data_IF_655578893100
#
_entry.id   IF_655578893100
#
_cell.length_a   1.000
_cell.length_b   1.000
_cell.length_c   1.000
_cell.angle_alpha   90.00
_cell.angle_beta   90.00
_cell.angle_gamma   90.00
#
_symmetry.space_group_name_H-M   'P 1'
#
loop_
_entity.id
_entity.type
_entity.pdbx_description
1 polymer ?
#
# COMPACT_ATOMS: atom_id res chain seq x y z
N UNK A 1 21.25 -32.00 28.60
CA UNK A 1 19.92 -31.54 27.36
C UNK A 1 19.32 -30.47 27.61
N UNK A 2 18.16 -30.81 28.77
CA UNK A 2 17.41 -29.23 28.95
C UNK A 2 18.12 -27.96 29.24
N UNK A 3 19.29 -27.50 29.81
CA UNK A 3 19.98 -26.52 30.21
C UNK A 3 20.21 -26.16 28.79
N UNK A 4 20.84 -26.63 27.21
CA UNK A 4 21.17 -26.55 26.26
C UNK A 4 20.02 -25.57 25.64
N UNK A 5 18.38 -25.81 25.73
CA UNK A 5 17.19 -25.65 25.65
C UNK A 5 16.85 -23.97 25.65
N UNK A 6 17.26 -23.89 27.09
CA UNK A 6 16.93 -22.69 27.63
C UNK A 6 17.66 -21.71 27.23
N UNK A 7 18.89 -21.94 27.10
CA UNK A 7 19.98 -21.03 26.72
C UNK A 7 19.78 -20.85 24.96
N UNK A 8 19.38 -21.55 24.21
CA UNK A 8 19.00 -21.24 22.80
C UNK A 8 17.69 -20.38 22.64
N UNK A 9 16.76 -20.41 23.72
CA UNK A 9 15.55 -19.65 24.08
C UNK A 9 15.58 -18.29 24.35
N UNK A 10 16.50 -17.77 25.57
CA UNK A 10 17.35 -16.49 25.87
C UNK A 10 18.12 -16.14 25.27
N UNK A 11 18.98 -17.07 23.74
CA UNK A 11 19.75 -15.97 23.12
C UNK A 11 18.80 -15.79 21.62
N UNK A 12 17.88 -16.34 21.40
CA UNK A 12 16.63 -16.32 20.20
C UNK A 12 15.72 -15.31 20.82
N UNK A 13 15.24 -15.13 22.02
CA UNK A 13 14.63 -14.04 22.85
C UNK A 13 15.08 -12.67 22.74
N UNK A 14 16.89 -12.89 22.91
CA UNK A 14 17.93 -11.54 23.38
C UNK A 14 17.72 -11.05 22.04
N UNK A 15 18.22 -12.17 20.52
CA UNK A 15 18.39 -11.76 19.30
C UNK A 15 16.36 -11.03 19.10
N UNK A 16 15.60 -11.17 18.92
CA UNK A 16 14.40 -10.53 18.58
C UNK A 16 14.41 -9.32 19.18
N UNK A 17 14.61 -8.96 20.48
CA UNK A 17 14.23 -7.72 21.41
C UNK A 17 15.44 -7.06 20.88
N UNK A 18 16.32 -7.30 20.33
CA UNK A 18 17.64 -6.48 20.01
C UNK A 18 17.46 -6.05 18.45
N UNK A 19 16.76 -7.00 17.89
CA UNK A 19 16.67 -6.64 16.50
C UNK A 19 15.05 -5.24 16.41
N UNK A 20 14.50 -5.47 17.35
CA UNK A 20 13.18 -5.04 17.46
C UNK A 20 13.62 -3.29 18.16
N UNK A 21 14.39 -3.38 18.40
CA UNK A 21 15.13 -1.93 19.68
C UNK A 21 15.69 -0.93 18.35
N UNK A 22 16.78 -2.03 17.47
CA UNK A 22 17.64 -1.43 16.13
C UNK A 22 16.45 -1.43 14.84
N UNK A 23 15.91 -1.81 15.22
CA UNK A 23 14.65 -1.02 14.03
C UNK A 23 13.68 0.05 14.71
N UNK A 24 13.29 -0.09 16.07
CA UNK A 24 12.98 1.13 16.84
C UNK A 24 13.21 2.65 16.75
N UNK A 25 14.50 2.06 16.60
CA UNK A 25 15.72 3.28 17.11
C UNK A 25 16.22 4.13 15.05
N UNK A 26 16.27 2.92 14.37
CA UNK A 26 16.26 3.47 13.04
C UNK A 26 14.97 3.83 12.63
N UNK A 27 13.50 4.12 12.86
CA UNK A 27 12.39 4.29 12.85
C UNK A 27 12.40 5.79 13.37
N UNK A 28 12.55 6.09 14.69
CA UNK A 28 12.85 7.23 15.35
C UNK A 28 14.19 8.29 14.69
N UNK A 29 15.15 7.84 14.09
CA UNK A 29 16.07 8.47 13.34
C UNK A 29 15.15 8.78 12.24
N UNK A 30 14.50 8.79 11.47
CA UNK A 30 14.05 8.91 10.57
C UNK A 30 12.59 10.14 10.92
N UNK A 31 12.42 10.15 11.65
CA UNK A 31 11.57 10.96 12.22
C UNK A 31 12.14 12.75 12.57
N UNK A 32 11.24 13.21 11.34
CA UNK A 32 11.51 14.63 11.60
C UNK A 32 11.23 15.42 12.93
N UNK A 33 11.81 15.83 13.89
CA UNK A 33 11.02 16.03 15.25
C UNK A 33 11.09 17.56 15.05
N UNK A 34 11.15 18.15 14.16
CA UNK A 34 11.24 20.12 14.31
C UNK A 34 9.86 20.31 15.03
N UNK A 35 10.04 21.04 15.95
CA UNK A 35 8.47 21.69 16.52
C UNK A 35 8.00 22.78 16.33
N UNK A 36 8.80 22.99 14.68
CA UNK A 36 8.28 24.09 13.53
C UNK A 36 7.25 24.13 12.64
N UNK A 37 6.83 22.52 12.76
CA UNK A 37 6.36 21.57 11.65
C UNK A 37 4.78 22.32 12.52
N UNK A 38 3.97 22.87 11.53
CA UNK A 38 2.60 23.30 11.91
C UNK A 38 1.43 22.61 10.61
N UNK A 39 0.39 22.58 10.87
CA UNK A 39 -1.11 22.90 9.93
C UNK A 39 -1.67 23.83 10.13
N UNK A 40 -2.28 24.14 8.93
CA UNK A 40 -3.73 24.94 9.33
C UNK A 40 -4.73 24.69 9.14
N UNK A 41 -4.74 23.74 8.90
CA UNK A 41 -5.58 22.15 9.11
C UNK A 41 -6.47 22.28 10.54
N UNK A 42 -7.86 21.55 10.76
CA UNK A 42 -8.65 21.66 12.03
C UNK A 42 -8.87 20.46 12.39
N UNK A 43 -9.01 19.84 13.66
CA UNK A 43 -9.71 18.70 14.25
C UNK A 43 -9.12 17.58 13.48
N UNK A 44 -9.72 16.42 13.07
CA UNK A 44 -8.57 15.12 12.65
C UNK A 44 -7.57 15.35 11.70
N UNK A 45 -7.90 16.15 10.77
CA UNK A 45 -7.65 16.72 8.97
C UNK A 45 -6.51 17.35 9.82
N UNK A 46 -6.29 18.38 10.81
CA UNK A 46 -4.66 18.79 11.16
C UNK A 46 -3.92 17.66 11.93
N UNK A 47 -4.63 16.79 12.79
CA UNK A 47 -3.93 15.48 13.33
C UNK A 47 -2.93 14.52 11.95
N UNK A 48 -3.73 14.43 11.53
CA UNK A 48 -3.41 13.26 10.43
C UNK A 48 -2.01 14.48 9.05
N UNK A 49 -2.54 15.49 9.13
CA UNK A 49 -1.57 16.11 8.16
C UNK A 49 -0.30 16.87 9.15
N UNK A 50 -0.24 17.31 10.27
CA UNK A 50 0.78 16.70 11.04
C UNK A 50 1.65 15.57 11.27
N UNK A 51 1.54 14.52 11.18
CA UNK A 51 1.85 12.94 10.85
C UNK A 51 2.40 13.04 9.75
N UNK A 52 1.36 13.00 8.18
CA UNK A 52 1.95 13.19 7.20
C UNK A 52 3.46 13.75 7.12
N UNK A 53 3.45 15.34 7.71
CA UNK A 53 4.42 15.89 7.64
C UNK A 53 5.95 15.69 8.25
N UNK A 54 5.93 15.41 9.56
CA UNK A 54 7.16 14.69 10.75
C UNK A 54 7.25 13.33 9.80
N UNK A 55 6.32 12.60 9.25
CA UNK A 55 6.78 11.19 8.91
C UNK A 55 7.12 11.69 7.56
N UNK A 56 7.08 12.67 6.04
CA UNK A 56 7.43 12.51 5.21
C UNK A 56 8.42 12.03 4.66
N UNK A 57 9.61 11.70 5.18
CA UNK A 57 10.94 11.67 5.59
C UNK A 57 11.04 9.94 5.31
N UNK A 58 9.85 9.45 5.68
CA UNK A 58 9.77 7.91 6.06
C UNK A 58 8.87 7.55 4.58
N UNK A 59 7.79 8.18 4.80
CA UNK A 59 6.68 7.80 3.72
C UNK A 59 7.18 8.00 2.27
N UNK A 60 7.65 9.25 1.74
CA UNK A 60 7.42 9.82 0.51
C UNK A 60 8.80 9.44 0.29
N UNK A 61 9.75 8.92 0.72
CA UNK A 61 11.45 8.74 0.32
C UNK A 61 11.18 6.93 -0.34
N UNK A 62 10.75 6.33 0.22
CA UNK A 62 10.50 4.60 -0.35
C UNK A 62 9.36 4.70 -1.38
N UNK A 63 8.33 5.59 -1.89
CA UNK A 63 7.68 5.69 -2.88
C UNK A 63 8.22 6.67 -4.09
N UNK A 64 9.18 7.55 -3.96
CA UNK A 64 9.71 8.20 -4.88
C UNK A 64 11.22 7.26 -5.07
N UNK A 65 11.94 6.42 -4.50
CA UNK A 65 12.80 5.14 -4.84
C UNK A 65 12.28 3.81 -5.65
N UNK A 66 11.11 3.62 -5.40
CA UNK A 66 10.42 3.08 -6.09
C UNK A 66 10.06 3.52 -7.74
N UNK A 67 9.54 4.84 -8.01
CA UNK A 67 9.21 5.74 -8.90
C UNK A 67 10.36 6.28 -9.80
N UNK A 68 11.79 6.09 -9.27
CA UNK A 68 12.95 6.05 -9.89
C UNK A 68 13.10 4.85 -10.64
N UNK A 69 13.06 3.51 -10.13
CA UNK A 69 13.39 2.21 -10.04
C UNK A 69 12.27 2.02 -11.35
N UNK A 70 11.05 2.47 -11.27
CA UNK A 70 10.32 2.24 -12.28
C UNK A 70 10.49 2.84 -13.53
N UNK A 71 10.44 4.23 -13.29
CA UNK A 71 11.37 4.69 -14.78
C UNK A 71 12.54 4.35 -15.19
N UNK A 72 13.41 4.12 -14.47
CA UNK A 72 14.63 3.30 -14.91
C UNK A 72 14.04 1.82 -15.91
N UNK A 73 13.43 1.10 -15.51
CA UNK A 73 12.49 -0.21 -16.17
C UNK A 73 12.53 0.25 -17.36
N UNK A 74 11.55 1.11 -17.69
CA UNK A 74 10.60 1.81 -18.44
C UNK A 74 11.87 1.98 -19.35
N UNK A 75 12.29 3.01 -19.13
CA UNK A 75 13.18 3.96 -19.79
C UNK A 75 14.43 2.41 -21.08
N UNK A 76 14.94 1.50 -19.72
CA UNK A 76 15.73 -0.01 -20.38
C UNK A 76 14.74 -0.81 -21.84
N UNK A 77 13.61 -0.74 -20.88
CA UNK A 77 12.56 -1.24 -21.76
C UNK A 77 12.48 -0.20 -23.57
N UNK A 78 12.46 0.75 -22.87
CA UNK A 78 12.00 1.61 -24.48
C UNK A 78 13.42 1.30 -25.30
N UNK A 79 14.56 1.57 -24.71
CA UNK A 79 15.66 1.43 -25.46
C UNK A 79 15.92 0.01 -26.03
N UNK A 80 15.83 -0.98 -25.45
CA UNK A 80 15.53 -2.48 -26.02
C UNK A 80 14.62 -2.38 -27.09
N UNK A 81 13.25 -1.54 -27.08
CA UNK A 81 12.16 -1.67 -28.26
C UNK A 81 12.72 -0.81 -29.50
N UNK A 82 13.82 0.25 -29.09
CA UNK A 82 13.91 0.55 -30.16
C UNK A 82 15.36 0.31 -30.74
N UNK A 83 16.37 -0.51 -30.12
CA UNK A 83 17.36 -1.21 -30.81
C UNK A 83 17.05 -2.25 -31.80
N UNK A 84 16.27 -2.97 -31.21
CA UNK A 84 15.50 -4.14 -31.45
C UNK A 84 14.11 -3.86 -32.02
N UNK A 85 13.71 -3.43 -33.01
CA UNK A 85 12.67 -3.22 -33.48
C UNK A 85 11.07 -4.79 -33.54
N UNK A 86 12.35 -6.16 -33.73
CA UNK A 86 11.53 -7.40 -33.97
C UNK A 86 10.71 -7.34 -32.54
N UNK A 87 11.64 -6.94 -31.15
CA UNK A 87 10.98 -7.22 -30.26
C UNK A 87 9.20 -6.28 -29.90
N UNK A 88 9.15 -5.52 -30.42
CA UNK A 88 7.65 -4.37 -30.26
C UNK A 88 6.57 -5.22 -30.73
N UNK A 89 6.39 -5.97 -31.41
CA UNK A 89 5.13 -6.52 -32.00
C UNK A 89 5.00 -7.69 -31.05
N UNK A 90 5.86 -8.56 -30.61
CA UNK A 90 5.66 -9.25 -29.35
C UNK A 90 5.35 -8.75 -28.10
N UNK A 91 5.96 -7.32 -27.73
CA UNK A 91 5.86 -6.78 -27.12
C UNK A 91 4.45 -6.45 -26.82
N UNK A 92 4.23 -5.76 -28.02
CA UNK A 92 2.76 -5.02 -27.74
C UNK A 92 1.29 -6.06 -27.55
N UNK A 93 1.52 -7.39 -28.14
CA UNK A 93 0.75 -8.31 -28.16
C UNK A 93 0.53 -8.99 -26.24
N UNK A 94 1.95 -8.96 -25.74
CA UNK A 94 1.71 -9.14 -24.35
C UNK A 94 1.15 -8.23 -23.83
N UNK A 95 1.57 -6.98 -23.97
CA UNK A 95 0.80 -5.43 -23.47
C UNK A 95 -0.88 -5.71 -23.12
N UNK A 96 -1.25 -5.82 -24.50
CA UNK A 96 -2.67 -6.11 -24.61
C UNK A 96 -3.41 -7.01 -23.80
N UNK A 97 -2.63 -8.02 -23.25
CA UNK A 97 -3.46 -8.84 -21.94
C UNK A 97 -2.61 -8.99 -20.95
N UNK A 98 -1.51 -8.08 -20.76
CA UNK A 98 -0.91 -8.56 -19.34
C UNK A 98 -1.46 -7.46 -18.24
N UNK A 99 -2.57 -7.05 -18.25
CA UNK A 99 -2.90 -5.94 -17.08
C UNK A 99 -3.05 -6.85 -15.91
N UNK A 100 -3.84 -8.11 -15.96
CA UNK A 100 -4.11 -8.65 -14.67
C UNK A 100 -2.94 -8.33 -13.96
N UNK A 101 -1.48 -9.39 -14.62
CA UNK A 101 -0.13 -9.21 -14.17
C UNK A 101 0.14 -8.09 -13.13
N UNK A 102 -0.50 -6.79 -13.46
CA UNK A 102 -0.26 -5.67 -12.86
C UNK A 102 -0.74 -5.72 -11.72
N UNK A 103 -1.65 -6.69 -11.11
CA UNK A 103 -2.08 -6.48 -10.10
C UNK A 103 -1.52 -6.88 -9.15
N UNK A 104 -0.31 -8.13 -9.35
CA UNK A 104 0.73 -8.60 -8.16
C UNK A 104 1.77 -7.18 -8.07
N UNK A 105 1.98 -7.11 -9.18
CA UNK A 105 2.98 -5.51 -9.42
C UNK A 105 2.62 -4.44 -8.49
N UNK A 106 1.40 -3.63 -8.69
CA UNK A 106 0.49 -2.69 -7.35
C UNK A 106 0.61 -3.51 -6.26
N UNK A 107 0.44 -4.65 -5.70
CA UNK A 107 0.67 -5.37 -4.38
C UNK A 107 1.81 -5.04 -4.11
N UNK A 108 2.80 -5.41 -4.47
CA UNK A 108 3.76 -5.33 -4.39
C UNK A 108 4.58 -4.19 -3.79
N UNK A 109 4.70 -2.89 -4.85
CA UNK A 109 4.82 -1.61 -4.65
C UNK A 109 4.13 -0.80 -3.98
N UNK A 110 2.81 -1.01 -3.44
CA UNK A 110 2.05 -0.13 -2.69
C UNK A 110 2.34 -0.30 -0.89
N UNK A 111 2.34 0.78 -0.67
CA UNK A 111 2.92 1.07 1.13
C UNK A 111 1.82 1.39 2.17
N UNK A 112 0.79 0.62 1.97
CA UNK A 112 -0.20 0.64 2.52
C UNK A 112 -0.39 -0.08 4.18
N UNK A 113 0.58 -0.97 3.72
CA UNK A 113 0.77 -1.80 5.22
C UNK A 113 1.78 -1.07 6.07
N UNK A 114 3.10 -0.85 5.49
CA UNK A 114 4.02 0.24 6.13
C UNK A 114 3.68 1.54 6.54
N UNK A 115 3.05 2.37 6.48
CA UNK A 115 2.23 3.55 6.22
C UNK A 115 1.24 3.39 8.03
N UNK A 116 0.41 2.33 7.36
CA UNK A 116 -0.77 1.56 8.71
C UNK A 116 0.53 1.20 9.92
N UNK A 117 1.25 0.68 9.92
CA UNK A 117 2.59 0.42 10.90
C UNK A 117 2.85 1.33 11.52
N UNK A 118 3.06 2.98 10.96
CA UNK A 118 3.58 3.63 11.09
C UNK A 118 2.79 4.74 12.04
N UNK A 119 1.61 4.85 11.41
CA UNK A 119 0.47 5.40 12.27
C UNK A 119 0.34 4.73 13.49
N UNK A 120 0.31 3.49 13.58
CA UNK A 120 0.13 2.89 14.87
C UNK A 120 1.15 2.95 15.99
N UNK A 121 2.53 2.93 15.47
CA UNK A 121 3.93 3.39 16.65
C UNK A 121 3.69 4.58 16.97
N UNK A 122 3.07 5.23 15.76
CA UNK A 122 3.77 7.15 16.37
C UNK A 122 2.70 7.63 16.95
N UNK A 123 1.63 7.45 16.43
CA UNK A 123 0.08 7.92 16.73
C UNK A 123 -0.62 6.68 17.61
N UNK A 124 -1.56 5.78 16.97
CA UNK A 124 -2.18 4.91 17.46
C UNK A 124 -2.56 4.45 19.03
N UNK A 125 -1.37 4.02 18.86
CA UNK A 125 -0.44 3.18 19.95
C UNK A 125 -0.76 3.53 21.64
N UNK A 126 -0.86 5.06 21.54
CA UNK A 126 -1.18 5.81 23.07
C UNK A 126 -3.07 6.36 22.45
N UNK A 127 -2.95 6.34 21.49
CA UNK A 127 -4.64 6.80 21.30
C UNK A 127 -5.73 5.99 21.62
N UNK A 128 -5.40 4.74 21.19
CA UNK A 128 -6.61 3.41 21.31
C UNK A 128 -7.16 3.28 22.74
N UNK A 129 -6.55 3.82 23.33
CA UNK A 129 -7.12 3.87 25.21
C UNK A 129 -7.66 4.99 25.43
N UNK A 130 -8.10 5.92 24.40
CA UNK A 130 -9.04 6.75 24.86
C UNK A 130 -10.53 6.29 24.08
N UNK A 131 -11.69 6.65 24.94
CA UNK A 131 -12.76 6.78 24.71
C UNK A 131 -13.27 7.23 23.14
N UNK A 132 -12.90 8.28 22.98
CA UNK A 132 -13.64 8.63 21.75
C UNK A 132 -13.07 7.70 20.34
N UNK A 133 -11.75 7.29 20.30
CA UNK A 133 -12.10 6.03 19.00
C UNK A 133 -12.97 5.21 19.61
N UNK A 134 -13.59 4.54 19.86
CA UNK A 134 -15.15 3.72 20.32
C UNK A 134 -16.36 5.04 19.40
N UNK A 135 -16.16 5.57 19.09
CA UNK A 135 -17.25 6.51 18.28
C UNK A 135 -17.09 6.63 16.56
N UNK A 136 -18.47 5.56 16.27
CA UNK A 136 -18.18 5.29 14.81
C UNK A 136 -18.11 6.45 14.13
N UNK A 137 -18.73 7.49 13.90
CA UNK A 137 -18.42 9.13 13.12
C UNK A 137 -16.99 9.40 13.30
N UNK A 138 -16.28 9.14 14.66
CA UNK A 138 -14.99 9.66 14.99
C UNK A 138 -13.98 8.71 14.22
N UNK A 139 -13.89 7.16 14.09
CA UNK A 139 -13.47 6.55 13.22
C UNK A 139 -13.41 6.31 11.80
N UNK A 140 -14.76 6.56 11.52
CA UNK A 140 -14.76 7.11 10.04
C UNK A 140 -14.08 8.15 9.37
N UNK A 141 -14.29 9.30 10.62
CA UNK A 141 -13.54 10.77 9.82
C UNK A 141 -11.89 10.20 9.75
N UNK A 142 -11.45 9.90 10.54
CA UNK A 142 -10.43 9.58 11.18
C UNK A 142 -9.68 8.47 9.76
N UNK A 143 -10.45 7.87 9.44
CA UNK A 143 -10.22 6.22 8.32
C UNK A 143 -10.13 7.40 7.20
N UNK A 144 -10.82 8.17 6.50
CA UNK A 144 -11.27 9.07 5.41
C UNK A 144 -9.56 9.99 5.27
N UNK A 145 -9.42 10.89 6.31
CA UNK A 145 -8.00 11.81 6.23
C UNK A 145 -7.42 11.02 6.19
N UNK A 146 -6.93 9.65 6.93
CA UNK A 146 -5.69 8.53 6.56
C UNK A 146 -6.10 8.49 5.24
N UNK A 147 -6.97 7.73 4.45
CA UNK A 147 -6.75 7.31 3.51
C UNK A 147 -6.30 8.20 2.51
N UNK A 148 -7.12 9.28 2.77
CA UNK A 148 -6.55 10.45 1.72
C UNK A 148 -4.82 10.62 1.42
N UNK A 149 -4.09 10.33 2.49
CA UNK A 149 -3.02 10.41 2.45
C UNK A 149 -2.43 9.05 1.99
N UNK A 150 -2.75 7.77 2.33
CA UNK A 150 -2.04 7.26 1.76
C UNK A 150 -2.27 6.50 0.20
N UNK A 151 -3.32 7.06 -0.19
CA UNK A 151 -3.48 7.19 -1.32
C UNK A 151 -3.33 8.27 -2.22
N UNK A 152 -2.28 9.18 -1.59
CA UNK A 152 -1.54 10.34 -2.27
C UNK A 152 -0.29 9.39 -1.88
N UNK A 153 0.02 8.86 -1.31
CA UNK A 153 1.58 8.25 -1.64
C UNK A 153 1.96 6.94 -2.46
N UNK A 154 0.82 6.53 -2.78
CA UNK A 154 0.87 5.14 -3.34
C UNK A 154 0.80 5.74 -4.48
N UNK A 155 0.01 6.67 -4.84
CA UNK A 155 -0.22 7.24 -6.76
C UNK A 155 0.67 7.77 -7.33
N UNK A 156 1.72 8.28 -6.34
CA UNK A 156 2.97 8.49 -7.05
C UNK A 156 3.49 7.76 -7.54
N UNK A 157 3.98 6.46 -7.43
CA UNK A 157 4.44 5.00 -7.75
C UNK A 157 3.80 4.69 -9.26
N UNK A 158 2.21 4.72 -9.15
CA UNK A 158 1.33 4.22 -9.71
C UNK A 158 0.89 4.81 -10.78
N UNK A 159 1.16 6.71 -10.69
CA UNK A 159 1.28 7.29 -12.20
C UNK A 159 2.31 7.30 -12.65
N UNK A 160 3.46 7.06 -12.17
CA UNK A 160 4.78 6.95 -13.07
C UNK A 160 4.79 5.57 -13.83
N UNK A 161 4.34 4.05 -13.50
CA UNK A 161 3.57 3.05 -14.09
C UNK A 161 2.67 3.55 -15.14
N UNK A 162 1.63 3.77 -14.85
CA UNK A 162 0.68 3.91 -15.49
C UNK A 162 1.45 4.46 -17.12
N UNK A 163 1.80 5.72 -16.55
CA UNK A 163 2.26 6.67 -18.01
C UNK A 163 3.26 6.04 -18.96
N UNK A 164 3.85 5.39 -17.93
CA UNK A 164 4.65 4.57 -18.52
C UNK A 164 4.66 3.47 -19.42
N UNK A 165 3.75 2.50 -19.19
CA UNK A 165 2.90 1.75 -19.63
C UNK A 165 1.96 1.55 -21.28
N UNK A 166 1.27 2.81 -20.80
CA UNK A 166 0.70 3.55 -21.61
C UNK A 166 1.73 4.33 -22.78
N UNK A 167 3.09 4.74 -22.45
CA UNK A 167 4.25 5.00 -23.56
C UNK A 167 4.79 3.86 -24.00
N UNK A 168 4.62 3.16 -23.45
CA UNK A 168 5.32 1.54 -24.00
C UNK A 168 4.49 1.20 -24.95
N UNK A 169 3.10 0.95 -24.51
CA UNK A 169 2.42 0.26 -25.51
C UNK A 169 2.14 1.61 -26.93
N UNK A 170 2.63 3.06 -26.89
CA UNK A 170 2.04 3.21 -27.82
C UNK A 170 3.70 3.05 -28.84
N UNK A 171 4.39 3.07 -28.26
CA UNK A 171 6.16 2.75 -29.12
C UNK A 171 6.30 1.48 -29.44
N UNK A 172 5.38 0.72 -29.11
CA UNK A 172 5.23 -0.82 -29.67
C UNK A 172 4.47 -0.51 -30.92
N UNK A 173 3.77 -0.30 -31.13
CA UNK A 173 2.69 0.46 -32.58
C UNK A 173 0.93 0.45 -31.98
N UNK A 174 0.79 0.43 -30.64
CA UNK A 174 -0.55 1.16 -30.32
C UNK A 174 -1.35 -0.30 -30.18
N UNK A 175 -2.85 0.37 -30.36
CA UNK A 175 -3.69 -0.40 -29.97
C UNK A 175 -4.92 0.07 -31.25
N UNK A 176 -5.99 -0.54 -31.77
CA UNK A 176 -6.50 -0.35 -32.49
C UNK A 176 -7.86 0.77 -31.76
N UNK A 177 -7.82 0.66 -30.76
CA UNK A 177 -9.17 1.20 -30.06
C UNK A 177 -7.96 2.18 -28.98
N UNK A 178 -8.92 3.63 -29.48
CA UNK A 178 -7.95 4.54 -28.92
C UNK A 178 -8.28 3.98 -27.51
N UNK A 179 -9.57 3.97 -26.61
CA UNK A 179 -10.05 3.67 -25.57
C UNK A 179 -9.04 2.75 -24.91
N UNK A 180 -8.28 1.90 -24.90
CA UNK A 180 -7.72 1.07 -24.12
C UNK A 180 -6.55 1.55 -23.63
N UNK A 181 -5.55 2.99 -23.98
CA UNK A 181 -5.05 3.86 -23.29
C UNK A 181 -5.60 4.68 -22.30
N UNK A 182 -6.44 5.07 -21.95
CA UNK A 182 -6.83 5.90 -21.02
C UNK A 182 -7.72 4.49 -20.25
N UNK A 183 -8.46 3.57 -20.09
CA UNK A 183 -8.65 2.41 -19.56
C UNK A 183 -7.38 1.52 -18.77
N UNK A 184 -6.04 1.03 -19.46
CA UNK A 184 -4.96 1.28 -19.20
C UNK A 184 -4.06 1.86 -17.78
N UNK A 185 -4.43 3.27 -18.36
CA UNK A 185 -4.09 4.33 -17.22
C UNK A 185 -4.88 3.98 -16.05
N UNK A 186 -5.81 4.68 -16.21
CA UNK A 186 -6.85 4.48 -14.95
C UNK A 186 -7.42 3.35 -14.33
N UNK A 187 -6.47 2.04 -15.30
CA UNK A 187 -6.89 0.76 -14.34
C UNK A 187 -5.84 0.44 -12.97
N UNK A 188 -4.63 1.78 -13.53
CA UNK A 188 -2.68 0.97 -12.71
C UNK A 188 -3.80 1.91 -11.15
N UNK A 189 -4.32 2.81 -11.66
CA UNK A 189 -4.60 3.93 -10.50
C UNK A 189 -5.84 3.67 -9.71
N UNK A 190 -6.36 3.34 -9.98
CA UNK A 190 -7.67 2.36 -9.61
C UNK A 190 -6.96 1.11 -8.70
N UNK A 191 -6.28 0.44 -9.32
CA UNK A 191 -5.43 -0.80 -8.19
C UNK A 191 -4.63 -0.20 -7.60
N UNK A 192 -4.22 0.90 -7.49
CA UNK A 192 -3.10 1.78 -6.58
C UNK A 192 -4.26 2.18 -5.21
N UNK A 193 -5.35 2.51 -5.37
CA UNK A 193 -6.60 3.24 -4.50
C UNK A 193 -7.22 1.47 -4.01
N UNK A 194 -7.44 0.57 -4.81
CA UNK A 194 -7.69 -0.76 -4.19
C UNK A 194 -7.04 -1.12 -2.87
N UNK A 195 -5.35 -0.96 -3.42
CA UNK A 195 -4.68 -1.92 -1.91
C UNK A 195 -4.47 -0.24 -1.07
N UNK A 196 -4.60 0.25 -1.22
CA UNK A 196 -4.39 1.37 -0.06
C UNK A 196 -5.53 1.45 0.57
N UNK A 197 -6.92 1.14 0.18
CA UNK A 197 -8.14 1.46 0.98
C UNK A 197 -8.08 -0.04 1.60
N UNK A 198 -7.36 -1.12 0.66
CA UNK A 198 -7.92 -2.61 1.53
C UNK A 198 -6.04 -2.89 2.79
N UNK A 199 -5.05 -2.28 2.72
CA UNK A 199 -4.18 -2.72 3.80
C UNK A 199 -4.68 -1.64 5.29
N UNK A 200 -5.46 -0.29 4.83
CA UNK A 200 -5.63 0.41 5.80
C UNK A 200 -7.08 -0.10 6.27
N UNK A 201 -8.11 -1.07 5.75
CA UNK A 201 -9.33 -1.35 6.01
C UNK A 201 -8.97 -2.41 6.89
N UNK A 202 -8.23 -3.34 6.57
CA UNK A 202 -7.34 -4.52 7.36
C UNK A 202 -7.08 -3.95 8.64
N UNK A 203 -6.05 -3.05 8.44
CA UNK A 203 -5.59 -1.94 9.87
C UNK A 203 -6.60 -2.23 10.72
N UNK A 204 -7.74 -1.13 10.62
CA UNK A 204 -8.81 -1.15 10.84
C UNK A 204 -9.80 -1.73 11.69
N UNK A 205 -10.10 -2.53 10.79
CA UNK A 205 -10.73 -3.96 11.22
C UNK A 205 -10.33 -5.14 11.60
N UNK A 206 -9.21 -5.27 11.80
CA UNK A 206 -8.40 -6.82 12.38
C UNK A 206 -7.26 -6.27 13.53
N UNK A 207 -6.82 -5.04 13.17
CA UNK A 207 -5.80 -4.36 14.25
C UNK A 207 -5.01 -5.07 14.31
N UNK A 208 -3.85 -5.41 14.37
CA UNK A 208 -2.68 -6.66 14.21
C UNK A 208 -1.99 -6.37 15.19
N UNK A 209 -1.84 -4.95 15.61
CA UNK A 209 -0.60 -4.66 16.50
C UNK A 209 -1.12 -4.88 17.80
N UNK A 210 0.07 -5.36 18.70
CA UNK A 210 -0.31 -5.42 20.24
C UNK A 210 0.51 -4.46 20.67
N UNK A 211 0.69 -4.26 22.28
CA UNK A 211 1.31 -3.01 23.16
C UNK A 211 2.37 -3.30 22.53
N UNK A 212 3.50 -3.95 22.68
CA UNK A 212 5.08 -4.19 21.88
C UNK A 212 5.05 -3.28 20.56
N UNK A 213 3.93 -2.88 19.97
CA UNK A 213 4.71 -2.94 17.97
C UNK A 213 4.91 -3.69 17.19
N UNK A 214 4.29 -5.24 17.76
CA UNK A 214 4.62 -6.53 16.91
C UNK A 214 3.01 -7.04 16.20
N UNK A 215 3.44 -7.95 14.75
CA UNK A 215 2.03 -8.02 14.34
C UNK A 215 1.82 -9.48 15.17
N UNK A 216 1.10 -9.78 15.80
CA UNK A 216 0.78 -10.99 16.87
C UNK A 216 -0.82 -11.68 16.12
N UNK A 217 -1.23 -10.52 15.49
CA UNK A 217 -2.89 -11.33 14.86
C UNK A 217 -2.65 -12.82 13.86
N UNK A 218 -2.75 -13.58 13.85
CA UNK A 218 -2.95 -14.25 13.20
C UNK A 218 -3.79 -14.35 11.85
N UNK A 219 -5.09 -13.76 12.20
CA UNK A 219 -6.14 -13.09 10.74
C UNK A 219 -5.99 -12.07 10.24
N UNK A 220 -5.23 -11.63 10.71
CA UNK A 220 -4.39 -10.39 10.02
C UNK A 220 -3.21 -10.83 8.88
N UNK A 221 -2.53 -12.08 9.64
CA UNK A 221 -1.61 -12.92 8.56
C UNK A 221 -2.21 -13.93 7.48
N UNK A 222 -3.13 -14.62 8.06
CA UNK A 222 -4.29 -15.27 6.89
C UNK A 222 -4.62 -14.24 6.05
N UNK A 223 -5.30 -13.20 6.44
CA UNK A 223 -6.26 -12.52 5.16
C UNK A 223 -4.88 -11.80 4.14
N UNK A 224 -3.59 -10.93 4.51
CA UNK A 224 -2.77 -10.55 3.73
C UNK A 224 -2.19 -12.25 2.82
N UNK A 225 -1.93 -13.46 3.59
CA UNK A 225 -1.41 -14.47 2.88
C UNK A 225 -2.45 -14.65 1.45
N UNK A 226 -3.79 -14.51 1.64
CA UNK A 226 -4.85 -14.60 1.08
C UNK A 226 -4.93 -13.93 -0.34
N UNK A 227 -5.13 -12.28 0.16
CA UNK A 227 -4.72 -11.34 -0.76
C UNK A 227 -3.26 -11.67 -1.91
N UNK A 228 -2.13 -12.41 -1.38
CA UNK A 228 -1.07 -12.74 -1.47
C UNK A 228 -1.56 -13.50 -2.77
N UNK A 229 -1.89 -14.85 -2.22
CA UNK A 229 -2.50 -15.78 -3.25
C UNK A 229 -3.28 -15.44 -3.98
N UNK A 230 -3.93 -14.37 -4.15
CA UNK A 230 -5.45 -13.90 -5.18
C UNK A 230 -4.40 -13.04 -6.29
N UNK A 231 -3.57 -12.61 -5.84
CA UNK A 231 -2.43 -11.37 -6.59
C UNK A 231 -1.57 -12.41 -7.70
N UNK A 232 -1.17 -13.43 -6.89
CA UNK A 232 0.15 -14.23 -7.01
C UNK A 232 -1.08 -15.37 -8.31
N UNK A 233 -2.05 -15.18 -8.33
CA UNK A 233 -3.19 -16.35 -9.42
C UNK A 233 -3.04 -14.73 -10.90
N UNK A 234 -3.31 -13.69 -10.44
CA UNK A 234 -3.57 -13.02 -11.10
C UNK A 234 -2.47 -12.95 -12.55
N UNK A 235 -1.41 -13.40 -12.34
CA UNK A 235 -0.04 -13.87 -12.80
C UNK A 235 -0.34 -14.54 -14.23
N UNK A 236 -0.62 -15.74 -14.05
CA UNK A 236 -1.75 -16.61 -14.44
C UNK A 236 -2.65 -16.50 -15.59
N UNK A 237 -3.08 -15.66 -15.47
CA UNK A 237 -4.73 -15.13 -16.26
C UNK A 237 -4.07 -14.15 -17.47
N UNK A 238 -4.71 -14.17 -18.55
CA UNK A 238 -4.80 -13.28 -19.72
C UNK A 238 -5.79 -12.88 -20.07
N UNK A 239 -6.16 -11.36 -19.83
CA UNK A 239 -7.38 -10.94 -20.71
C UNK A 239 -7.23 -9.61 -21.48
N UNK A 240 -7.97 -9.26 -22.20
CA UNK A 240 -7.57 -7.74 -23.31
C UNK A 240 -7.97 -7.09 -21.85
N UNK A 241 -6.68 -5.24 -22.54
CA UNK A 241 -6.90 -4.70 -21.34
C UNK A 241 -7.97 -3.58 -21.27
N UNK A 242 -9.28 -3.45 -21.96
CA UNK A 242 -10.47 -3.31 -22.19
C UNK A 242 -11.71 -4.27 -21.04
N UNK A 243 -11.50 -5.17 -21.29
CA UNK A 243 -12.21 -6.12 -20.58
C UNK A 243 -12.31 -6.18 -18.70
N UNK A 244 -10.63 -6.15 -18.82
CA UNK A 244 -10.18 -6.57 -16.95
C UNK A 244 -10.05 -4.85 -16.84
N UNK A 245 -9.57 -4.15 -17.31
CA UNK A 245 -9.48 -3.13 -17.01
C UNK A 245 -10.75 -2.06 -16.27
N UNK A 246 -12.14 -2.53 -17.09
CA UNK A 246 -13.29 -2.36 -16.71
C UNK A 246 -13.94 -2.75 -15.37
N UNK A 247 -13.41 -4.59 -15.51
CA UNK A 247 -13.87 -4.28 -14.21
C UNK A 247 -13.13 -4.43 -13.01
N UNK A 248 -11.81 -3.93 -13.23
CA UNK A 248 -10.98 -3.45 -11.93
C UNK A 248 -11.13 -2.34 -11.36
N UNK A 249 -11.49 -1.30 -12.07
CA UNK A 249 -11.83 -0.32 -12.35
C UNK A 249 -13.65 0.17 -11.14
N UNK A 250 -14.57 -0.77 -11.77
CA UNK A 250 -15.76 -1.15 -11.02
C UNK A 250 -15.74 -1.61 -9.72
N UNK A 251 -14.84 -2.85 -9.52
CA UNK A 251 -14.37 -3.88 -8.61
C UNK A 251 -13.75 -2.48 -7.64
N UNK A 252 -12.98 -1.67 -7.87
CA UNK A 252 -12.10 -0.87 -7.21
C UNK A 252 -13.01 -0.26 -6.53
N UNK A 253 -14.29 1.03 -7.28
CA UNK A 253 -15.20 1.73 -6.63
C UNK A 253 -16.20 0.88 -6.13
N UNK A 254 -16.48 -0.29 -6.14
CA UNK A 254 -17.23 -0.85 -5.23
C UNK A 254 -16.61 -1.59 -3.84
N UNK A 255 -15.49 -1.93 -4.12
CA UNK A 255 -14.80 -2.26 -2.63
C UNK A 255 -14.53 -1.00 -2.09
N UNK A 256 -14.31 0.06 -2.36
CA UNK A 256 -14.17 1.39 -1.76
C UNK A 256 -15.32 1.94 -0.72
N UNK A 257 -16.64 2.06 -1.58
CA UNK A 257 -18.10 2.18 -1.39
C UNK A 257 -18.08 0.81 0.67
N UNK A 258 -17.79 -0.31 -0.01
CA UNK A 258 -18.41 -1.20 1.01
C UNK A 258 -16.98 -1.16 2.34
N UNK A 259 -15.75 -0.74 1.88
CA UNK A 259 -15.09 -0.74 2.50
C UNK A 259 -15.43 0.67 3.85
N UNK A 260 -15.66 1.37 3.27
CA UNK A 260 -16.34 3.00 4.15
C UNK A 260 -17.40 2.09 4.97
N UNK A 261 -18.53 1.55 4.72
CA UNK A 261 -19.38 0.87 5.41
C UNK A 261 -19.15 0.03 6.50
N UNK A 262 -18.35 -1.07 6.01
CA UNK A 262 -17.66 -2.11 6.60
C UNK A 262 -16.57 -1.17 8.44
N UNK A 263 -16.00 -0.05 7.69
CA UNK A 263 -14.76 0.57 8.60
C UNK A 263 -16.14 1.39 10.17
N UNK A 264 -17.17 2.15 9.07
CA UNK A 264 -18.42 2.80 10.25
C UNK A 264 -18.79 1.70 11.01
N UNK A 265 -19.40 0.39 10.91
CA UNK A 265 -20.24 -1.06 11.58
C UNK A 265 -19.05 -1.64 12.27
N UNK A 266 -18.00 -1.98 11.91
CA UNK A 266 -16.81 -2.94 12.64
C UNK A 266 -15.98 -2.07 13.48
N UNK A 267 -15.32 -0.94 12.84
CA UNK A 267 -14.00 -0.79 13.67
C UNK A 267 -14.23 -0.07 15.02
N UNK A 268 -15.41 0.51 14.62
CA UNK A 268 -15.38 0.77 16.75
C UNK A 268 -15.46 -0.34 17.62
N UNK A 269 -15.81 -1.70 17.25
CA UNK A 269 -15.95 -2.81 18.56
C UNK A 269 -14.05 -3.69 18.28
N UNK A 270 -13.45 -3.30 17.06
CA UNK A 270 -12.40 -4.29 16.72
C UNK A 270 -10.64 -3.18 16.85
N UNK A 271 -11.18 -1.78 16.42
CA UNK A 271 -9.79 -1.33 16.50
C UNK A 271 -9.75 -0.81 18.16
N UNK A 272 -9.44 -1.39 18.74
CA UNK A 272 -8.54 -1.12 20.44
C UNK A 272 -7.34 -2.11 20.28
N UNK A 273 -6.76 -1.80 21.21
CA UNK A 273 -5.43 -2.08 21.76
C UNK A 273 -5.49 -3.42 22.18
N UNK A 274 -4.94 -4.71 21.50
CA UNK A 274 -5.51 -5.67 21.98
C UNK A 274 -4.31 -6.40 23.20
N UNK A 275 -4.00 -7.14 24.33
CA UNK A 275 -3.24 -7.21 24.89
C UNK A 275 -2.72 -8.78 24.45
#
# INVERSE_FOLDING_TARGET
>A
MKYKLILTNDNMNVASYNTSQLSKENVLKRIDVDTKITSQKHGYAYFNDLFVKRHSNLLLKSAKKISFVIIGIIFVMALILYLIPEFATKTNQILMVMLPYFVFIMYCINRGQEVAQAMFMNCDHSMLTYGFYREPKVILNLFKERLKSVIFINLLPAFVLATGLVFLLFITGGTTQWIDYPILFFSILAMSIFFSVHHLVLYYLLQPYNANSETKSGTYGIANGLTYLFCYYMLKIRIPIFTFGCLTILFSILYCLISLFLVYRYAPKTFHLKN
#
